data_IF_927127644204
#
_entry.id   IF_927127644204
#
_cell.length_a   1.000
_cell.length_b   1.000
_cell.length_c   1.000
_cell.angle_alpha   90.00
_cell.angle_beta   90.00
_cell.angle_gamma   90.00
#
_symmetry.space_group_name_H-M   'P 1'
#
loop_
_entity.id
_entity.type
_entity.pdbx_description
1 polymer ?
#
# COMPACT_ATOMS: atom_id res chain seq x y z
N UNK A 1 -25.93 15.42 -15.56
CA UNK A 1 -24.50 15.19 -15.87
C UNK A 1 -23.62 15.65 -15.00
N UNK A 2 -24.04 17.69 -14.81
CA UNK A 2 -22.92 18.10 -14.00
C UNK A 2 -22.67 17.34 -11.93
N UNK A 3 -23.59 17.11 -11.97
CA UNK A 3 -23.36 16.43 -10.58
C UNK A 3 -23.16 15.08 -10.36
N UNK A 4 -23.19 14.33 -11.59
CA UNK A 4 -22.57 13.03 -11.54
C UNK A 4 -20.97 13.21 -11.57
N UNK A 5 -20.56 14.23 -12.92
CA UNK A 5 -19.19 13.97 -12.82
C UNK A 5 -18.52 15.04 -11.53
N UNK A 6 -19.05 15.36 -10.80
CA UNK A 6 -18.62 16.20 -9.82
C UNK A 6 -18.31 15.03 -8.56
N UNK A 7 -19.63 13.74 -8.37
CA UNK A 7 -19.52 12.55 -7.29
C UNK A 7 -18.21 11.77 -8.67
N UNK A 8 -17.45 12.22 -9.06
CA UNK A 8 -16.42 11.28 -9.85
C UNK A 8 -16.83 10.25 -10.51
N UNK A 9 -18.63 10.45 -10.98
CA UNK A 9 -18.77 9.45 -11.91
C UNK A 9 -19.42 10.14 -13.33
N UNK A 10 -18.37 9.62 -14.23
CA UNK A 10 -18.02 9.87 -15.73
C UNK A 10 -18.85 8.83 -16.75
N UNK A 11 -20.04 9.49 -17.24
CA UNK A 11 -21.14 8.80 -17.97
C UNK A 11 -20.73 9.17 -19.44
N UNK A 12 -20.22 8.24 -19.83
CA UNK A 12 -20.05 8.32 -21.36
C UNK A 12 -21.31 7.85 -22.72
N UNK A 13 -22.10 7.38 -21.94
CA UNK A 13 -23.87 6.70 -22.59
C UNK A 13 -24.71 6.70 -21.56
N UNK A 14 -25.36 8.13 -22.35
CA UNK A 14 -26.59 8.47 -20.98
C UNK A 14 -27.73 7.18 -20.87
N UNK A 15 -27.56 6.42 -21.85
CA UNK A 15 -28.78 5.14 -21.90
C UNK A 15 -28.11 4.72 -20.66
N UNK A 16 -26.67 3.99 -20.29
CA UNK A 16 -26.15 3.29 -18.80
C UNK A 16 -26.71 3.78 -17.72
N UNK A 17 -27.39 4.99 -17.36
CA UNK A 17 -27.57 5.72 -16.32
C UNK A 17 -29.32 4.66 -15.80
N UNK A 18 -30.05 4.39 -17.01
CA UNK A 18 -31.15 3.59 -16.66
C UNK A 18 -30.53 2.16 -16.70
N UNK A 19 -29.84 1.50 -17.01
CA UNK A 19 -29.14 0.21 -17.26
C UNK A 19 -28.66 0.22 -15.68
N UNK A 20 -27.88 0.84 -15.07
CA UNK A 20 -28.10 1.16 -13.77
C UNK A 20 -28.49 1.04 -12.78
N UNK A 21 -29.75 2.02 -13.01
CA UNK A 21 -30.90 1.74 -12.38
C UNK A 21 -31.83 1.04 -12.09
N UNK A 22 -31.63 -0.07 -12.84
CA UNK A 22 -32.15 -1.62 -13.23
C UNK A 22 -31.88 -2.48 -12.64
N UNK A 23 -30.68 -2.27 -12.14
CA UNK A 23 -29.35 -3.79 -11.96
C UNK A 23 -29.71 -4.65 -10.46
N UNK A 24 -29.80 -5.64 -10.65
CA UNK A 24 -29.78 -6.56 -9.63
C UNK A 24 -28.70 -7.37 -8.85
N UNK A 25 -27.43 -7.10 -9.98
CA UNK A 25 -26.11 -7.91 -9.42
C UNK A 25 -25.54 -6.91 -9.89
N UNK A 26 -23.66 -6.54 -9.29
CA UNK A 26 -22.67 -6.24 -9.91
C UNK A 26 -21.59 -6.79 -9.51
N UNK A 27 -20.70 -7.25 -10.76
CA UNK A 27 -19.93 -8.08 -10.86
C UNK A 27 -18.48 -6.72 -11.04
N UNK A 28 -18.12 -6.86 -9.38
CA UNK A 28 -17.26 -5.88 -9.13
C UNK A 28 -15.59 -6.57 -9.32
N UNK A 29 -14.76 -6.23 -9.98
CA UNK A 29 -13.32 -6.65 -9.55
C UNK A 29 -12.93 -6.12 -8.30
N UNK A 30 -11.72 -7.22 -7.69
CA UNK A 30 -11.15 -6.94 -6.01
C UNK A 30 -9.93 -5.93 -6.10
N UNK A 31 -9.34 -6.06 -7.27
CA UNK A 31 -7.74 -4.78 -6.58
C UNK A 31 -8.20 -4.04 -7.91
N UNK A 32 -8.06 -2.86 -6.88
CA UNK A 32 -8.34 -1.34 -7.43
C UNK A 32 -9.26 -0.93 -7.56
N UNK A 33 -10.88 -1.74 -7.05
CA UNK A 33 -12.12 -1.58 -7.20
C UNK A 33 -12.47 -1.72 -5.93
N UNK A 34 -12.07 -2.78 -5.16
CA UNK A 34 -13.22 -3.13 -3.59
C UNK A 34 -11.96 -2.59 -3.04
N UNK A 35 -10.53 -2.90 -3.35
CA UNK A 35 -9.20 -2.93 -2.69
C UNK A 35 -8.70 -1.36 -3.37
N UNK A 36 -8.34 -0.76 -2.32
CA UNK A 36 -6.90 0.75 -2.80
C UNK A 36 -5.79 0.34 -3.34
N UNK A 37 -6.04 -1.18 -3.71
CA UNK A 37 -4.50 -2.11 -4.43
C UNK A 37 -3.38 -1.97 -3.17
N UNK A 38 -3.63 -1.20 -2.51
CA UNK A 38 -1.98 -0.64 -1.68
C UNK A 38 -2.10 -2.13 -0.54
N UNK A 39 -0.94 -2.74 -0.99
CA UNK A 39 -0.72 -3.80 0.36
C UNK A 39 0.16 -3.25 1.51
N UNK A 40 -0.11 -3.68 2.55
CA UNK A 40 0.48 -3.45 4.09
C UNK A 40 0.78 -4.43 4.65
N UNK A 41 1.93 -4.56 5.65
CA UNK A 41 2.40 -5.72 6.32
C UNK A 41 0.99 -5.45 7.34
N UNK A 42 0.83 -6.91 7.47
CA UNK A 42 -0.57 -7.01 8.60
C UNK A 42 -0.46 -7.63 9.85
N UNK A 43 0.58 -8.63 9.65
CA UNK A 43 0.98 -9.76 10.52
C UNK A 43 2.28 -10.18 10.68
N UNK A 44 3.00 -10.98 11.35
CA UNK A 44 4.24 -11.30 11.24
C UNK A 44 4.95 -12.70 12.23
N UNK A 45 5.99 -13.06 11.84
CA UNK A 45 6.56 -14.46 12.62
C UNK A 45 7.90 -13.93 12.80
N UNK A 46 8.17 -13.52 14.03
CA UNK A 46 9.99 -12.89 14.50
C UNK A 46 10.24 -13.53 15.59
N UNK A 47 11.44 -14.12 15.35
CA UNK A 47 12.03 -14.78 16.58
C UNK A 47 11.24 -16.09 17.43
N UNK A 48 10.57 -16.49 16.75
CA UNK A 48 9.81 -17.74 17.21
C UNK A 48 8.33 -17.19 17.82
N UNK A 49 8.27 -16.14 17.83
CA UNK A 49 6.28 -15.45 18.04
C UNK A 49 6.03 -14.56 16.95
N UNK A 50 4.46 -15.24 16.83
CA UNK A 50 3.72 -14.77 15.97
C UNK A 50 2.93 -13.10 16.26
N UNK A 51 2.94 -12.33 15.65
CA UNK A 51 2.32 -11.12 15.76
C UNK A 51 0.81 -11.05 15.09
N UNK A 52 -0.30 -11.02 15.22
CA UNK A 52 -1.68 -11.13 14.39
C UNK A 52 -1.99 -9.39 14.13
N UNK A 53 -0.74 -8.50 14.37
CA UNK A 53 -0.84 -7.75 13.86
C UNK A 53 0.38 -6.62 13.39
N UNK A 54 0.35 -5.38 12.54
CA UNK A 54 1.93 -4.84 11.81
C UNK A 54 2.76 -4.90 13.08
N UNK A 55 3.77 -5.28 12.91
CA UNK A 55 5.12 -5.32 14.41
C UNK A 55 5.38 -3.64 14.38
N UNK A 56 5.11 -3.20 15.73
CA UNK A 56 6.15 -2.27 16.30
C UNK A 56 7.49 -2.52 16.22
N UNK A 57 8.01 -1.50 16.20
CA UNK A 57 9.62 -1.27 16.54
C UNK A 57 10.12 -2.02 17.49
N UNK A 58 9.30 -1.27 18.31
CA UNK A 58 8.98 -1.95 20.13
C UNK A 58 8.70 -3.49 20.85
N UNK A 59 8.54 -3.90 19.79
CA UNK A 59 8.17 -5.13 20.13
C UNK A 59 9.23 -6.28 19.79
N UNK A 60 9.78 -5.80 18.75
CA UNK A 60 11.26 -6.35 18.17
C UNK A 60 12.28 -6.33 19.29
N UNK A 61 13.19 -7.53 18.69
CA UNK A 61 14.54 -7.54 19.60
C UNK A 61 14.88 -6.23 18.57
N UNK A 62 15.96 -5.18 19.16
CA UNK A 62 16.17 -3.78 18.74
C UNK A 62 16.99 -4.29 17.16
N UNK A 63 17.99 -5.20 17.60
CA UNK A 63 18.84 -5.51 16.03
C UNK A 63 18.03 -6.27 14.89
N UNK A 64 17.46 -7.15 15.42
CA UNK A 64 16.64 -7.77 14.26
C UNK A 64 15.56 -6.80 13.67
N UNK A 65 14.97 -5.43 14.50
CA UNK A 65 14.36 -4.71 13.48
C UNK A 65 15.19 -3.68 12.90
N UNK A 66 16.02 -3.62 13.06
CA UNK A 66 16.95 -2.91 12.11
C UNK A 66 17.62 -3.99 10.99
N UNK A 67 17.71 -5.46 11.13
CA UNK A 67 18.44 -6.03 10.50
C UNK A 67 17.08 -6.61 9.37
N UNK A 68 16.28 -6.64 9.63
CA UNK A 68 15.01 -6.83 9.07
C UNK A 68 14.69 -5.45 8.28
N UNK A 69 14.72 -4.00 8.30
CA UNK A 69 14.60 -2.86 7.99
C UNK A 69 15.24 -2.86 6.85
N UNK A 70 17.14 -3.52 6.63
CA UNK A 70 17.98 -3.08 6.25
C UNK A 70 17.81 -4.02 4.97
N UNK A 71 17.27 -5.13 5.56
CA UNK A 71 17.49 -6.77 4.38
C UNK A 71 16.09 -6.09 3.65
N UNK A 72 14.77 -5.41 3.90
CA UNK A 72 13.98 -5.28 3.04
C UNK A 72 14.44 -3.99 2.05
N UNK A 73 15.35 -3.17 2.52
CA UNK A 73 15.88 -1.81 2.18
C UNK A 73 16.65 -2.27 0.86
N UNK A 74 17.53 -2.98 1.01
CA UNK A 74 18.43 -3.78 0.18
C UNK A 74 18.04 -4.22 -0.75
N UNK A 75 17.23 -5.48 -0.67
CA UNK A 75 16.22 -6.49 -1.27
C UNK A 75 14.97 -6.29 -2.13
N UNK A 76 15.02 -4.69 -2.34
CA UNK A 76 13.81 -4.22 -2.49
C UNK A 76 14.16 -3.59 -3.87
N UNK A 77 13.72 -3.49 -5.12
CA UNK A 77 13.82 -2.67 -6.13
C UNK A 77 12.31 -1.64 -6.13
N UNK A 78 11.37 -1.65 -5.02
CA UNK A 78 10.56 -0.68 -5.04
C UNK A 78 10.55 0.69 -4.46
N UNK A 79 9.92 1.74 -4.95
CA UNK A 79 10.45 3.37 -4.36
C UNK A 79 8.99 3.59 -4.02
N UNK A 80 9.45 4.36 -2.55
CA UNK A 80 8.51 5.11 -2.42
C UNK A 80 8.56 6.74 -3.05
N UNK A 81 7.94 6.67 -3.84
CA UNK A 81 7.78 8.92 -4.06
C UNK A 81 6.53 9.03 -3.09
N UNK A 82 7.18 10.53 -2.61
CA UNK A 82 6.47 11.28 -1.92
C UNK A 82 5.36 12.20 -2.70
N UNK A 83 4.28 11.51 -3.06
CA UNK A 83 3.17 12.41 -3.61
C UNK A 83 3.01 13.28 -1.80
N UNK A 84 2.68 14.73 -3.24
CA UNK A 84 1.87 15.68 -1.99
C UNK A 84 1.13 15.37 -1.29
N UNK A 85 0.76 15.72 -0.11
CA UNK A 85 0.32 15.72 1.15
C UNK A 85 -0.66 14.78 1.84
N UNK A 86 -0.51 13.66 1.48
CA UNK A 86 -0.98 12.07 2.07
C UNK A 86 -0.51 11.12 1.19
N UNK A 87 -0.43 11.34 -0.20
CA UNK A 87 -0.55 10.02 -1.04
C UNK A 87 1.07 9.44 -1.37
N UNK A 88 1.39 8.94 -0.47
CA UNK A 88 2.71 7.91 -0.99
C UNK A 88 2.18 7.05 -1.80
N UNK A 89 3.18 7.43 -3.30
CA UNK A 89 2.93 6.64 -4.59
C UNK A 89 4.13 5.33 -4.40
N UNK A 90 3.60 4.46 -5.21
CA UNK A 90 4.52 3.23 -4.61
C UNK A 90 4.96 3.07 -6.92
N UNK A 91 6.28 2.70 -6.71
CA UNK A 91 6.75 2.42 -7.77
C UNK A 91 7.45 0.88 -7.58
N UNK A 92 6.88 -0.30 -8.55
CA UNK A 92 7.84 -1.83 -8.21
C UNK A 92 6.68 -2.16 -7.70
N UNK A 93 6.92 -3.14 -7.15
CA UNK A 93 6.13 -4.78 -6.65
C UNK A 93 5.52 -3.87 -5.35
N UNK A 94 4.18 -4.16 -5.54
CA UNK A 94 3.79 -3.95 -4.23
C UNK A 94 3.99 -4.18 -3.05
N UNK A 95 4.50 -6.13 -2.64
CA UNK A 95 4.80 -6.25 -1.50
C UNK A 95 6.00 -5.41 -1.03
N UNK A 96 6.91 -5.45 -1.93
CA UNK A 96 8.22 -4.66 -1.76
C UNK A 96 7.88 -3.28 -0.87
N UNK A 97 6.95 -2.72 -1.59
CA UNK A 97 6.63 -1.42 -1.12
C UNK A 97 5.96 -1.49 0.18
N UNK A 98 4.96 -2.75 0.71
CA UNK A 98 4.60 -2.74 1.94
C UNK A 98 5.50 -3.16 3.09
N UNK A 99 6.91 -3.63 2.79
CA UNK A 99 8.37 -3.96 3.30
C UNK A 99 8.83 -2.43 3.78
N UNK A 100 8.82 -1.95 2.75
CA UNK A 100 9.81 -0.41 2.67
C UNK A 100 8.71 0.85 3.48
N UNK A 101 7.40 0.39 3.66
CA UNK A 101 6.44 1.24 4.76
C UNK A 101 6.80 1.01 5.73
N UNK A 102 6.97 -0.63 5.64
CA UNK A 102 7.17 -1.21 7.33
C UNK A 102 8.53 -0.19 8.42
N UNK A 103 9.24 -0.79 7.53
CA UNK A 103 10.58 -0.13 7.87
C UNK A 103 11.18 1.75 8.22
N UNK A 104 9.86 1.73 6.87
CA UNK A 104 9.69 3.56 7.36
C UNK A 104 8.96 4.02 8.23
N UNK A 105 8.08 3.13 8.81
CA UNK A 105 7.50 3.19 10.01
C UNK A 105 8.63 2.96 11.57
N UNK A 106 8.97 2.19 11.35
CA UNK A 106 10.10 1.65 12.17
C UNK A 106 11.41 2.93 12.06
N UNK A 107 11.23 4.27 11.50
CA UNK A 107 11.80 5.20 11.46
C UNK A 107 13.41 5.00 10.77
N UNK A 108 13.58 3.98 10.13
CA UNK A 108 14.30 3.93 9.25
C UNK A 108 14.47 4.42 7.88
N UNK A 109 15.23 5.44 7.42
CA UNK A 109 15.58 6.32 6.06
C UNK A 109 15.91 5.43 5.14
N UNK A 110 15.93 5.01 3.99
CA UNK A 110 16.36 3.94 3.10
C UNK A 110 17.05 4.96 1.93
N UNK A 111 16.36 6.25 1.94
CA UNK A 111 17.11 6.87 1.16
C UNK A 111 18.78 7.74 1.08
N UNK A 112 18.65 7.77 3.02
CA UNK A 112 19.67 8.88 3.43
C UNK A 112 20.90 8.03 3.41
N UNK A 113 20.73 6.47 4.16
CA UNK A 113 21.76 5.71 4.42
C UNK A 113 23.06 5.56 2.88
N UNK A 114 22.70 6.14 1.58
CA UNK A 114 23.67 6.05 0.70
C UNK A 114 23.81 4.61 -0.22
N UNK A 115 22.77 3.55 0.07
CA UNK A 115 22.48 2.30 -0.78
C UNK A 115 22.35 2.14 -2.27
N UNK A 116 22.21 3.64 -2.74
CA UNK A 116 21.65 3.96 -4.34
C UNK A 116 23.22 3.78 -5.11
N UNK A 117 23.09 2.63 -5.79
CA UNK A 117 23.59 2.48 -6.77
C UNK A 117 22.93 2.44 -8.14
#
# INVERSE_FOLDING_TARGET
>A
MKKMMKDHNFVRVLAACETMGGATAICSDKTGTLTENRMTVTEGWFSGVKLDHAPAKEELRADLAEDLALNCALNSKAHLLEGGADLMTFVGNRTECALLMMARRWGVDYKQRGWWC
#
